data_IF_729130844686
#
_entry.id   IF_729130844686
#
_cell.length_a   1.000
_cell.length_b   1.000
_cell.length_c   1.000
_cell.angle_alpha   90.00
_cell.angle_beta   90.00
_cell.angle_gamma   90.00
#
_symmetry.space_group_name_H-M   'P 1'
#
loop_
_entity.id
_entity.type
_entity.pdbx_description
1 polymer ?
#
# COMPACT_ATOMS: atom_id res chain seq x y z
N UNK A 1 13.84 4.42 12.46
CA UNK A 1 13.31 5.75 12.99
C UNK A 1 12.37 6.05 11.45
N UNK A 2 11.59 6.50 11.43
CA UNK A 2 10.59 6.52 10.18
C UNK A 2 11.09 8.36 9.80
N UNK A 3 11.36 8.32 8.81
CA UNK A 3 11.71 9.32 7.66
C UNK A 3 11.10 10.48 7.59
N UNK A 4 9.53 9.88 7.46
CA UNK A 4 8.70 10.59 6.58
C UNK A 4 7.05 10.38 7.84
N UNK A 5 7.24 11.26 7.84
CA UNK A 5 5.72 11.33 9.10
C UNK A 5 4.39 12.53 8.36
N UNK A 6 3.45 11.79 8.04
CA UNK A 6 2.16 12.33 7.50
C UNK A 6 0.94 12.09 8.55
N UNK A 7 0.73 13.67 9.42
CA UNK A 7 -0.82 13.49 10.99
C UNK A 7 0.30 12.54 11.48
N UNK A 8 1.54 12.34 11.62
CA UNK A 8 2.20 11.71 13.50
C UNK A 8 2.77 9.65 13.28
N UNK A 9 1.99 9.50 12.00
CA UNK A 9 2.28 8.06 11.87
C UNK A 9 3.39 7.98 10.22
N UNK A 10 4.20 7.23 10.34
CA UNK A 10 4.98 6.74 9.52
C UNK A 10 3.80 6.41 8.10
N UNK A 11 4.72 6.51 6.35
CA UNK A 11 4.09 5.98 5.34
C UNK A 11 3.73 4.81 5.44
N UNK A 12 2.54 4.67 5.23
CA UNK A 12 2.35 3.22 4.97
C UNK A 12 1.02 2.76 6.23
N UNK A 13 1.07 3.65 6.88
CA UNK A 13 0.22 3.90 8.06
C UNK A 13 -0.82 4.95 8.34
N UNK A 14 -1.72 5.37 8.69
CA UNK A 14 -3.00 6.25 9.62
C UNK A 14 -3.01 6.26 10.51
N UNK A 15 -3.35 7.64 11.06
CA UNK A 15 -4.10 7.50 12.54
C UNK A 15 -5.31 6.86 12.38
N UNK A 16 -5.80 6.51 13.44
CA UNK A 16 -7.06 5.77 13.85
C UNK A 16 -7.26 6.11 15.44
N UNK A 17 -7.88 7.83 15.21
CA UNK A 17 -8.42 8.84 16.29
C UNK A 17 -9.37 7.57 17.33
N UNK A 18 -9.83 6.22 16.88
CA UNK A 18 -10.84 5.27 17.93
C UNK A 18 -10.32 4.68 19.01
N UNK A 19 -8.92 4.20 18.12
CA UNK A 19 -8.00 3.34 19.19
C UNK A 19 -7.04 3.91 19.29
N UNK A 20 -6.22 5.65 19.29
CA UNK A 20 -5.17 6.18 19.16
C UNK A 20 -4.09 5.62 18.57
N UNK A 21 -3.76 4.89 17.71
CA UNK A 21 -3.13 4.17 17.17
C UNK A 21 -2.74 4.61 15.90
N UNK A 22 -1.41 3.90 15.43
CA UNK A 22 -1.22 4.10 13.63
C UNK A 22 -1.48 3.00 13.28
N UNK A 23 -2.75 2.70 12.30
CA UNK A 23 -2.94 1.36 11.73
C UNK A 23 -2.31 1.59 10.48
N UNK A 24 -1.84 0.29 10.24
CA UNK A 24 -1.30 -0.38 8.77
C UNK A 24 -2.19 -0.31 7.58
N UNK A 25 -1.76 0.47 6.74
CA UNK A 25 -2.70 0.33 5.33
C UNK A 25 -3.13 -0.97 5.15
N UNK A 26 -3.66 -1.23 4.64
CA UNK A 26 -4.18 -2.52 3.29
C UNK A 26 -3.18 -2.71 2.24
N UNK A 27 -2.59 -4.00 1.95
CA UNK A 27 -1.59 -4.36 0.77
C UNK A 27 -2.16 -3.29 -0.28
N UNK A 28 -1.19 -2.40 -0.83
CA UNK A 28 -1.89 -1.94 -2.22
C UNK A 28 -2.40 -0.74 -1.99
N UNK A 29 -2.22 -0.38 -0.42
CA UNK A 29 -2.54 1.27 -0.51
C UNK A 29 -1.94 2.18 0.68
N UNK A 30 -1.61 3.38 -0.06
CA UNK A 30 -0.56 4.57 0.53
C UNK A 30 -1.61 5.90 0.69
N UNK A 31 -1.13 6.76 1.44
CA UNK A 31 -1.18 7.87 1.31
C UNK A 31 -2.23 8.46 2.97
N UNK A 32 -2.58 9.48 2.79
CA UNK A 32 -3.67 10.05 3.58
C UNK A 32 -4.71 9.11 3.99
N UNK A 33 -4.57 8.63 5.03
CA UNK A 33 -6.06 7.44 5.45
C UNK A 33 -5.85 6.17 4.38
N UNK A 34 -4.93 5.78 3.63
CA UNK A 34 -4.60 4.32 3.07
C UNK A 34 -5.61 5.08 1.52
N UNK A 35 -6.04 5.86 1.14
CA UNK A 35 -6.95 6.63 0.17
C UNK A 35 -6.02 6.35 -1.62
N UNK A 36 -5.01 6.21 -1.56
CA UNK A 36 -4.21 6.18 -2.57
C UNK A 36 -4.01 4.71 -3.12
N UNK A 37 -4.38 4.42 -4.10
CA UNK A 37 -4.06 2.63 -4.79
C UNK A 37 -2.36 3.14 -5.05
N UNK A 38 -1.64 1.95 -4.58
CA UNK A 38 0.06 1.79 -5.25
C UNK A 38 -0.17 2.03 -6.76
N UNK A 39 0.74 3.19 -7.47
CA UNK A 39 0.80 3.24 -8.54
C UNK A 39 1.05 2.15 -9.41
N UNK A 40 0.94 2.05 -10.79
CA UNK A 40 1.70 0.82 -11.46
C UNK A 40 2.83 1.24 -11.92
N UNK A 41 4.01 0.37 -11.70
CA UNK A 41 3.89 -0.98 -11.85
C UNK A 41 3.96 -1.45 -10.44
N UNK A 42 3.84 -0.52 -9.22
CA UNK A 42 3.89 -1.05 -7.55
C UNK A 42 3.03 -1.85 -6.99
N UNK A 43 3.10 -2.57 -6.27
CA UNK A 43 1.81 -3.33 -5.49
C UNK A 43 2.67 -3.67 -3.94
N UNK A 44 1.48 -4.57 -2.79
CA UNK A 44 1.86 -5.13 -1.99
C UNK A 44 1.90 -4.35 -0.78
N UNK A 45 2.86 -4.52 0.31
CA UNK A 45 3.36 -3.10 1.23
C UNK A 45 3.44 -2.04 0.81
N UNK A 46 3.20 -1.06 1.52
CA UNK A 46 4.03 0.56 0.61
C UNK A 46 4.19 0.70 -0.23
N UNK A 47 3.47 -0.16 -1.25
CA UNK A 47 4.11 -0.37 -2.80
C UNK A 47 5.91 -0.66 -2.94
N UNK A 48 5.95 -1.42 -2.33
CA UNK A 48 7.47 -2.09 -2.27
C UNK A 48 7.38 -3.42 -3.12
N UNK A 49 6.83 -3.35 -3.92
CA UNK A 49 6.47 -4.94 -4.29
C UNK A 49 6.21 -3.96 -6.14
N UNK A 50 7.29 -4.86 -7.13
CA UNK A 50 6.75 -4.61 -8.50
C UNK A 50 6.34 -5.29 -9.25
N UNK A 51 5.28 -5.84 -10.05
CA UNK A 51 4.05 -6.43 -10.87
C UNK A 51 5.45 -6.44 -11.97
N UNK A 52 5.18 -7.63 -12.69
CA UNK A 52 6.30 -8.31 -14.05
C UNK A 52 5.10 -8.51 -14.96
N UNK A 53 4.27 -7.93 -15.25
CA UNK A 53 2.68 -8.13 -15.97
C UNK A 53 2.15 -6.81 -16.50
N UNK A 54 1.06 -6.99 -17.01
CA UNK A 54 -0.05 -5.96 -17.80
C UNK A 54 -0.02 -5.07 -16.65
N UNK A 55 -0.61 -3.73 -16.85
CA UNK A 55 -1.55 -3.22 -15.74
C UNK A 55 -2.68 -3.91 -15.41
N UNK A 56 -3.25 -4.76 -15.97
CA UNK A 56 -4.19 -5.70 -16.07
C UNK A 56 -4.43 -6.54 -15.47
N UNK A 57 -3.74 -7.10 -15.29
CA UNK A 57 -3.03 -8.42 -14.42
C UNK A 57 -2.75 -8.17 -13.57
N UNK A 58 -2.25 -6.87 -12.96
CA UNK A 58 -1.18 -6.88 -11.69
C UNK A 58 -2.57 -5.97 -10.88
N UNK A 59 -2.52 -6.91 -9.55
CA UNK A 59 -3.50 -6.90 -8.15
C UNK A 59 -2.63 -6.01 -7.43
N UNK A 60 -2.93 -5.09 -6.73
CA UNK A 60 -2.42 -3.70 -5.75
C UNK A 60 -1.59 -4.53 -4.65
N UNK A 61 -2.42 -5.50 -4.66
CA UNK A 61 -2.33 -6.48 -3.44
C UNK A 61 -1.21 -7.35 -3.51
N UNK A 62 -1.81 -8.23 -4.28
CA UNK A 62 -1.12 -9.95 -4.26
C UNK A 62 0.13 -9.42 -5.80
N UNK A 63 -0.31 -8.59 -6.12
CA UNK A 63 1.06 -8.19 -7.24
C UNK A 63 -0.01 -9.39 -8.91
N UNK A 64 1.07 -9.49 -9.42
CA UNK A 64 0.47 -10.35 -11.14
C UNK A 64 -0.20 -11.65 -10.70
N UNK A 65 -1.23 -11.53 -11.04
CA UNK A 65 -2.48 -12.56 -10.91
C UNK A 65 -1.57 -13.90 -12.25
N UNK A 66 -0.90 -14.50 -11.45
CA UNK A 66 -0.66 -15.81 -12.29
C UNK A 66 -2.26 -16.32 -12.76
N UNK A 67 -2.43 -16.46 -14.28
CA UNK A 67 -2.96 -17.51 -14.52
C UNK A 67 -2.04 -18.36 -14.62
N UNK A 68 -2.59 -19.25 -13.70
CA UNK A 68 -2.04 -20.40 -13.19
C UNK A 68 -2.89 -21.75 -14.06
N UNK A 69 -2.16 -22.16 -15.23
CA UNK A 69 -2.38 -23.07 -16.26
C UNK A 69 -2.74 -24.21 -15.32
#
# INVERSE_FOLDING_TARGET
>A
MCKDTIDGCCIGYFWNPKNNVCEKCMPGYIGLNCSYKCPFPFYGEKCMQRCNCSNETCDVSTGCRGLTT
#
